data_IF_400346023554
#
_entry.id   IF_400346023554
#
_cell.length_a   1.000
_cell.length_b   1.000
_cell.length_c   1.000
_cell.angle_alpha   90.00
_cell.angle_beta   90.00
_cell.angle_gamma   90.00
#
_symmetry.space_group_name_H-M   'P 1'
#
loop_
_entity.id
_entity.type
_entity.pdbx_description
1 polymer ?
#
# COMPACT_ATOMS: atom_id res chain seq x y z
N UNK A 1 9.89 12.31 -13.17
CA UNK A 1 9.91 12.18 -12.05
C UNK A 1 9.71 12.83 -10.65
N UNK A 2 9.77 14.47 -10.91
CA UNK A 2 9.23 15.07 -9.49
C UNK A 2 7.45 14.54 -9.44
N UNK A 3 6.58 14.51 -10.46
CA UNK A 3 4.98 14.22 -10.91
C UNK A 3 5.30 12.60 -9.64
N UNK A 4 5.63 11.74 -10.73
CA UNK A 4 5.88 10.51 -9.95
C UNK A 4 6.23 10.42 -8.47
N UNK A 5 7.19 10.71 -8.19
CA UNK A 5 7.59 11.00 -6.65
C UNK A 5 6.44 11.88 -5.47
N UNK A 6 5.41 12.67 -5.87
CA UNK A 6 4.25 12.67 -5.39
C UNK A 6 3.46 12.10 -5.48
N UNK A 7 3.23 11.84 -6.50
CA UNK A 7 1.92 10.79 -6.86
C UNK A 7 2.44 9.00 -5.68
N UNK A 8 3.72 9.20 -5.67
CA UNK A 8 4.26 7.92 -4.61
C UNK A 8 4.17 8.27 -3.20
N UNK A 9 4.77 9.29 -2.98
CA UNK A 9 4.73 9.78 -1.21
C UNK A 9 2.76 10.30 -0.92
N UNK A 10 1.71 10.23 -2.31
CA UNK A 10 0.66 10.65 -1.79
C UNK A 10 0.01 8.77 -1.51
N UNK A 11 0.14 7.94 -2.55
CA UNK A 11 -0.02 6.61 -2.09
C UNK A 11 0.63 5.86 -1.24
N UNK A 12 1.42 6.23 -0.53
CA UNK A 12 2.06 5.99 1.16
C UNK A 12 1.24 6.04 2.07
N UNK A 13 0.89 7.19 2.00
CA UNK A 13 -0.41 7.69 3.02
C UNK A 13 -1.69 7.14 3.10
N UNK A 14 -2.07 6.97 1.44
CA UNK A 14 -2.84 5.96 1.62
C UNK A 14 -3.05 4.22 2.02
N UNK A 15 -1.78 4.18 1.76
CA UNK A 15 -1.81 2.52 1.66
C UNK A 15 -1.43 2.32 3.64
N UNK A 16 -0.70 3.52 3.76
CA UNK A 16 -0.72 3.16 5.94
C UNK A 16 -2.05 4.10 6.36
N UNK A 17 -2.99 4.51 5.66
CA UNK A 17 -3.96 4.34 6.15
C UNK A 17 -5.30 3.21 6.08
N UNK A 18 -5.21 2.90 5.11
CA UNK A 18 -5.77 1.67 4.64
C UNK A 18 -5.00 0.60 5.38
N UNK A 19 -3.75 -0.29 5.73
CA UNK A 19 -3.21 -0.57 6.57
C UNK A 19 -3.34 -0.93 8.32
N UNK A 20 -3.61 0.43 8.84
CA UNK A 20 -4.04 0.34 9.85
C UNK A 20 -5.88 -0.05 10.06
N UNK A 21 -6.29 0.80 8.98
CA UNK A 21 -7.65 0.83 8.94
C UNK A 21 -7.75 -0.85 9.25
N UNK A 22 -7.47 -1.51 8.62
CA UNK A 22 -7.78 -3.06 7.88
C UNK A 22 -7.27 -3.80 9.28
N UNK A 23 -6.39 -3.58 10.52
CA UNK A 23 -5.70 -4.22 11.22
C UNK A 23 -6.88 -3.74 12.75
N UNK A 24 -7.68 -2.45 12.58
CA UNK A 24 -8.29 -2.07 13.58
C UNK A 24 -9.61 -2.48 14.52
N UNK A 25 -10.03 -3.47 13.48
CA UNK A 25 -10.84 -4.48 14.09
C UNK A 25 -10.46 -5.96 15.17
N UNK A 26 -9.03 -5.93 14.81
CA UNK A 26 -8.17 -6.47 15.83
C UNK A 26 -6.85 -6.42 16.67
N UNK A 27 -7.52 -4.57 16.63
CA UNK A 27 -6.86 -4.43 17.84
C UNK A 27 -5.53 -5.37 19.29
N UNK A 28 -4.58 -5.15 19.08
CA UNK A 28 -4.04 -5.76 20.56
C UNK A 28 -3.93 -7.40 20.13
N UNK A 29 -4.29 -7.65 19.77
CA UNK A 29 -4.96 -9.52 19.15
C UNK A 29 -3.33 -10.22 18.18
N UNK A 30 -3.33 -11.20 18.30
CA UNK A 30 -2.13 -11.79 17.27
C UNK A 30 -2.71 -11.69 15.77
N UNK A 31 -3.87 -11.95 15.55
CA UNK A 31 -4.35 -11.74 13.73
C UNK A 31 -3.74 -10.14 13.31
N UNK A 32 -4.17 -9.01 14.05
CA UNK A 32 -3.69 -7.46 13.68
C UNK A 32 -2.71 -7.58 12.65
N UNK A 33 -1.61 -7.73 13.05
CA UNK A 33 0.17 -7.40 11.87
C UNK A 33 -0.61 -8.61 11.23
N UNK A 34 -1.19 -9.78 11.12
CA UNK A 34 -1.47 -10.72 9.84
C UNK A 34 -2.23 -9.73 8.93
N UNK A 35 -3.26 -9.16 9.06
CA UNK A 35 -4.10 -8.53 8.64
C UNK A 35 -3.41 -7.41 7.87
N UNK A 36 -2.59 -6.46 8.86
CA UNK A 36 -2.11 -5.73 8.65
C UNK A 36 -1.18 -5.75 7.23
N UNK A 37 0.15 -7.29 7.65
CA UNK A 37 0.77 -7.32 6.77
C UNK A 37 0.16 -7.45 5.44
N UNK A 38 -1.11 -8.44 5.02
CA UNK A 38 -1.97 -8.88 4.20
C UNK A 38 -2.14 -7.81 2.84
N UNK A 39 -2.72 -6.56 4.12
CA UNK A 39 -3.29 -5.32 3.16
C UNK A 39 -2.19 -4.77 2.43
N UNK A 40 -1.37 -4.36 3.70
CA UNK A 40 0.10 -4.19 2.69
C UNK A 40 0.85 -4.73 1.40
N UNK A 41 0.89 -6.10 1.71
CA UNK A 41 1.05 -6.96 0.24
C UNK A 41 0.27 -6.68 -0.60
N UNK A 42 -1.02 -7.05 -0.67
CA UNK A 42 -2.08 -6.54 -2.18
C UNK A 42 -1.74 -5.15 -2.45
N UNK A 43 -1.35 -4.24 -1.71
CA UNK A 43 -1.17 -2.49 -2.07
C UNK A 43 -0.37 -2.51 -2.43
N UNK A 44 1.27 -3.02 -2.16
CA UNK A 44 1.82 -3.32 -2.92
C UNK A 44 2.63 -3.91 -3.83
N UNK A 45 1.71 -5.07 -4.43
CA UNK A 45 1.25 -5.81 -5.39
C UNK A 45 1.27 -4.83 -6.34
N UNK A 46 -0.13 -4.38 -6.25
CA UNK A 46 -0.81 -3.23 -7.37
C UNK A 46 -0.26 -2.52 -7.49
N UNK A 47 0.54 -1.85 -6.78
CA UNK A 47 1.59 -0.91 -7.17
C UNK A 47 3.12 -1.22 -7.90
N UNK A 48 3.12 -1.73 -7.77
CA UNK A 48 4.18 -2.23 -8.50
C UNK A 48 4.03 -2.79 -10.07
N UNK A 49 2.44 -3.18 -9.94
CA UNK A 49 2.28 -3.77 -11.52
C UNK A 49 1.81 -2.08 -12.25
N UNK A 50 0.64 -1.43 -11.31
CA UNK A 50 1.19 0.15 -12.01
C UNK A 50 2.25 0.89 -12.97
N UNK A 51 3.15 0.42 -11.42
CA UNK A 51 4.66 1.66 -12.15
C UNK A 51 5.16 0.80 -13.04
N UNK A 52 5.07 -0.60 -13.35
CA UNK A 52 5.69 -1.55 -14.57
C UNK A 52 5.19 -1.20 -15.50
N UNK A 53 3.81 -1.11 -16.07
CA UNK A 53 2.78 -0.44 -17.21
C UNK A 53 3.06 1.21 -17.55
N UNK A 54 3.04 1.70 -16.26
CA UNK A 54 3.38 3.25 -16.90
C UNK A 54 5.20 3.35 -17.28
N UNK A 55 5.86 1.86 -16.78
CA UNK A 55 7.86 2.33 -17.08
C UNK A 55 7.70 1.86 -18.96
N UNK A 56 7.04 0.85 -19.02
CA UNK A 56 6.49 0.36 -20.16
C UNK A 56 5.89 0.88 -21.65
N UNK A 57 5.03 1.93 -21.27
CA UNK A 57 4.40 3.23 -22.19
C UNK A 57 5.50 4.32 -22.26
N UNK A 58 6.09 4.14 -22.10
CA UNK A 58 7.44 5.44 -22.03
C UNK A 58 8.45 5.46 -23.45
#
# INVERSE_FOLDING_TARGET
MEKLTEEQRAWIREKEKAVSDAGAEFEGGSIQPLIENGEASEWTEKRVRELMEAYMEQ
#
